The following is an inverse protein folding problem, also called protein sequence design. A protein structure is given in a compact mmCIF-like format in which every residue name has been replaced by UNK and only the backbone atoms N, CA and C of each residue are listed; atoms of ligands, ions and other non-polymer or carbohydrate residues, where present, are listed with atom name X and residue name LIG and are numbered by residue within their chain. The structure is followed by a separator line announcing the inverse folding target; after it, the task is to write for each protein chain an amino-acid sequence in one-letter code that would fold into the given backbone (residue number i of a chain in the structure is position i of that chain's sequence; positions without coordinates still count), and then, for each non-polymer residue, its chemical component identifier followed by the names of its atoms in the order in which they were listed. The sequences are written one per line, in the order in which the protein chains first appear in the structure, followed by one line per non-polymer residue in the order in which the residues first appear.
data_IF_364784543742
#
_entry.id   IF_364784543742
#
_cell.length_a   1.000
_cell.length_b   1.000
_cell.length_c   1.000
_cell.angle_alpha   90.00
_cell.angle_beta   90.00
_cell.angle_gamma   90.00
#
_symmetry.space_group_name_H-M   'P 1'
#
loop_
_entity.id
_entity.type
_entity.pdbx_description
1 polymer ?
#
# COMPACT_ATOMS: atom_id res chain seq x y z
N UNK A 1 30.99 -6.91 -9.87
CA UNK A 1 29.96 -5.96 -9.01
C UNK A 1 28.38 -6.05 -9.98
N UNK A 2 27.79 -6.86 -9.68
CA UNK A 2 26.26 -6.25 -10.49
C UNK A 2 25.68 -5.36 -10.38
N UNK A 3 25.36 -4.45 -11.36
CA UNK A 3 24.67 -3.59 -11.02
C UNK A 3 22.80 -4.08 -10.71
N UNK A 4 22.47 -3.94 -9.36
CA UNK A 4 21.45 -3.86 -8.92
C UNK A 4 20.70 -3.12 -10.33
N UNK A 5 19.69 -3.46 -10.50
CA UNK A 5 18.06 -3.02 -11.39
C UNK A 5 18.25 -1.77 -10.28
N UNK A 6 17.99 -0.49 -10.93
CA UNK A 6 17.44 0.69 -9.97
C UNK A 6 16.20 0.80 -9.76
N UNK A 7 15.13 0.00 -10.15
CA UNK A 7 13.89 0.05 -9.99
C UNK A 7 13.50 -1.63 -10.66
N UNK A 8 12.48 -1.89 -9.96
CA UNK A 8 11.72 -3.06 -10.76
C UNK A 8 10.39 -3.50 -11.29
N UNK A 9 10.11 -3.70 -12.34
CA UNK A 9 8.33 -4.06 -13.16
C UNK A 9 7.93 -5.30 -12.72
N UNK A 10 7.04 -5.06 -12.19
CA UNK A 10 5.88 -6.60 -11.39
C UNK A 10 4.71 -6.71 -11.46
N UNK A 11 4.50 -7.46 -12.04
CA UNK A 11 2.97 -7.92 -12.30
C UNK A 11 2.33 -8.64 -11.29
N UNK A 12 1.49 -8.29 -10.65
CA UNK A 12 0.11 -8.75 -9.46
C UNK A 12 -1.35 -9.52 -9.83
N UNK A 13 -1.27 -10.75 -10.29
CA UNK A 13 -2.40 -11.04 -10.51
C UNK A 13 -3.57 -10.43 -9.54
N UNK A 14 -5.09 -10.63 -9.85
CA UNK A 14 -5.86 -9.96 -9.32
C UNK A 14 -6.33 -11.00 -7.92
N UNK A 15 -6.83 -10.16 -6.66
CA UNK A 15 -7.34 -10.94 -5.84
C UNK A 15 -8.10 -9.73 -4.99
N UNK A 16 -8.53 -10.49 -3.54
CA UNK A 16 -9.46 -10.13 -2.59
C UNK A 16 -8.35 -9.22 -1.57
N UNK A 17 -8.67 -7.96 -1.61
CA UNK A 17 -7.82 -7.03 -0.26
C UNK A 17 -8.63 -6.65 0.59
N UNK A 18 -8.67 -6.74 2.19
CA UNK A 18 -9.34 -5.99 2.89
C UNK A 18 -8.61 -4.96 3.25
N UNK A 19 -9.80 -3.63 3.14
CA UNK A 19 -9.57 -1.78 2.41
C UNK A 19 -10.02 -1.63 3.80
N UNK A 20 -9.01 -0.16 4.46
CA UNK A 20 -10.01 0.90 4.99
C UNK A 20 -9.11 1.81 4.62
N UNK A 21 -10.20 2.53 4.68
CA UNK A 21 -9.83 4.33 3.98
C UNK A 21 -10.17 5.00 5.57
N UNK A 22 -8.80 5.97 5.52
CA UNK A 22 -8.58 7.28 6.95
C UNK A 22 -7.96 8.72 5.97
N UNK A 23 -8.62 10.05 7.05
CA UNK A 23 -8.28 10.74 6.57
C UNK A 23 -8.12 12.20 7.34
N UNK A 24 -7.04 11.51 7.93
CA UNK A 24 -6.33 11.98 9.28
C UNK A 24 -5.48 13.35 8.94
N UNK A 25 -5.52 14.12 10.05
CA UNK A 25 -4.40 15.35 9.56
C UNK A 25 -2.95 14.82 8.88
N UNK A 26 -2.39 13.90 9.30
CA UNK A 26 -1.43 13.15 9.27
C UNK A 26 -1.33 11.80 8.65
N UNK A 27 -0.53 11.58 7.14
CA UNK A 27 -0.20 10.25 7.02
C UNK A 27 -0.33 9.44 7.78
N UNK A 28 0.71 9.44 8.61
CA UNK A 28 1.09 8.52 9.39
C UNK A 28 0.24 7.90 10.88
N UNK A 29 -1.20 8.91 11.36
CA UNK A 29 -2.22 8.60 11.68
C UNK A 29 -2.85 7.73 10.83
N UNK A 30 -3.48 8.47 9.56
CA UNK A 30 -4.21 7.34 8.81
C UNK A 30 -3.83 5.95 8.29
N UNK A 31 -2.35 5.73 8.67
CA UNK A 31 -1.96 4.23 8.07
C UNK A 31 -1.83 3.64 9.35
N UNK A 32 -1.66 4.23 10.73
CA UNK A 32 -1.57 3.93 11.84
C UNK A 32 -3.14 2.87 12.32
N UNK A 33 -3.83 3.86 12.40
CA UNK A 33 -5.13 3.39 12.66
C UNK A 33 -5.79 2.32 11.20
N UNK A 34 -5.56 2.67 10.23
CA UNK A 34 -6.24 1.80 9.25
C UNK A 34 -5.33 0.40 9.58
N UNK A 35 -4.15 0.54 9.77
CA UNK A 35 -3.83 -1.00 10.05
C UNK A 35 -4.15 -1.69 11.63
N UNK A 36 -4.46 -0.66 12.52
CA UNK A 36 -5.12 -1.25 14.02
C UNK A 36 -6.27 -2.02 13.53
N UNK A 37 -7.19 -1.47 12.46
CA UNK A 37 -8.70 -1.76 12.40
C UNK A 37 -8.18 -3.23 11.48
N UNK A 38 -7.47 -3.32 10.49
CA UNK A 38 -7.36 -4.67 9.74
C UNK A 38 -6.32 -5.44 10.80
N UNK A 39 -5.06 -5.07 11.74
CA UNK A 39 -4.94 -6.15 12.98
C UNK A 39 -6.17 -7.26 13.52
N UNK A 40 -7.40 -5.88 13.65
CA UNK A 40 -8.48 -6.33 14.73
C UNK A 40 -9.27 -7.98 13.88
N UNK A 41 -9.30 -7.67 12.23
CA UNK A 41 -9.97 -8.37 11.62
C UNK A 41 -9.38 -9.15 10.94
N UNK A 42 -7.95 -9.34 11.03
CA UNK A 42 -6.76 -10.34 10.71
C UNK A 42 -6.62 -11.45 12.32
N UNK A 43 -7.22 -10.78 13.30
CA UNK A 43 -6.69 -11.53 14.55
C UNK A 43 -8.09 -12.69 14.89
N UNK A 44 -8.99 -11.84 14.83
CA UNK A 44 -10.40 -12.61 15.00
C UNK A 44 -11.72 -11.93 15.25
N UNK A 45 -11.53 -10.38 14.95
CA UNK A 45 -12.82 -9.69 14.40
C UNK A 45 -13.21 -9.69 12.93
N UNK A 46 -14.05 -11.00 12.71
CA UNK A 46 -14.51 -11.60 11.37
C UNK A 46 -15.39 -12.37 11.73
N UNK A 47 -16.13 -13.01 10.92
CA UNK A 47 -17.03 -13.84 11.32
C UNK A 47 -16.97 -15.09 11.43
N UNK A 48 -15.72 -15.42 11.27
CA UNK A 48 -15.20 -17.12 11.72
C UNK A 48 -14.61 -17.15 13.21
N UNK A 49 -14.42 -15.81 13.52
CA UNK A 49 -13.60 -15.65 14.96
C UNK A 49 -11.71 -16.57 14.71
N UNK A 50 -11.97 -16.60 13.72
CA UNK A 50 -9.96 -17.34 14.05
C UNK A 50 -9.23 -16.34 12.83
N UNK A 51 -7.69 -16.52 13.64
CA UNK A 51 -6.49 -15.68 12.96
C UNK A 51 -6.05 -15.82 11.61
N UNK A 52 -5.86 -15.14 10.58
CA UNK A 52 -6.33 -15.10 9.52
C UNK A 52 -5.02 -15.30 8.79
N UNK A 53 -3.97 -14.92 9.61
CA UNK A 53 -2.65 -14.84 9.04
C UNK A 53 -1.83 -13.75 8.73
N UNK A 54 -0.73 -13.24 8.67
CA UNK A 54 -0.39 -12.21 8.16
C UNK A 54 0.37 -12.20 6.84
N UNK A 55 0.64 -11.11 6.55
CA UNK A 55 0.62 -11.35 4.90
C UNK A 55 1.62 -9.73 4.35
N UNK A 56 2.42 -10.02 4.01
CA UNK A 56 3.11 -9.03 3.03
C UNK A 56 3.29 -8.59 1.42
N UNK A 57 3.17 -7.36 0.77
CA UNK A 57 3.22 -5.61 1.83
C UNK A 57 1.93 -5.58 2.09
N UNK A 58 1.70 -4.63 3.26
CA UNK A 58 0.27 -3.92 3.32
C UNK A 58 0.99 -2.91 2.25
N UNK A 59 0.00 -2.72 1.50
CA UNK A 59 -0.52 -1.44 0.28
C UNK A 59 -1.28 0.00 1.38
N UNK A 60 -0.04 0.96 1.06
CA UNK A 60 -1.23 2.23 1.23
C UNK A 60 -1.10 3.28 0.18
N UNK A 61 -2.13 3.19 -0.26
CA UNK A 61 -2.06 3.69 -1.69
C UNK A 61 -2.66 4.98 -1.45
N UNK A 62 -2.31 6.44 -2.06
CA UNK A 62 -2.36 7.69 -1.76
C UNK A 62 -2.67 8.83 -3.16
N UNK A 63 -3.07 9.57 -2.92
CA UNK A 63 -3.46 10.51 -3.78
C UNK A 63 -1.86 11.62 -3.71
N UNK A 64 -2.22 12.57 -4.67
CA UNK A 64 -1.52 14.01 -4.87
C UNK A 64 -2.17 14.54 -5.35
N UNK A 65 -2.75 16.05 -4.64
CA UNK A 65 -3.64 17.04 -4.86
C UNK A 65 -2.99 17.49 -6.35
N UNK A 66 -3.75 18.48 -7.18
CA UNK A 66 -4.20 18.49 -8.42
C UNK A 66 -2.90 19.20 -9.01
N UNK A 67 -2.33 20.14 -7.83
CA UNK A 67 -0.68 20.66 -8.61
C UNK A 67 0.48 19.58 -7.87
N UNK A 68 0.37 18.27 -7.72
CA UNK A 68 1.11 17.04 -6.96
C UNK A 68 1.91 17.66 -6.53
N UNK A 69 1.75 18.59 -5.05
CA UNK A 69 2.96 19.13 -4.48
C UNK A 69 2.75 18.48 -2.68
N UNK A 70 1.51 18.21 -2.50
CA UNK A 70 1.03 17.44 -1.36
C UNK A 70 0.05 16.09 -1.54
N UNK A 71 -0.08 15.07 -0.80
CA UNK A 71 -0.88 14.49 -0.86
C UNK A 71 -2.07 15.10 -0.39
N UNK A 72 -3.10 14.11 -0.71
CA UNK A 72 -4.69 14.26 -0.27
C UNK A 72 -4.79 13.50 0.81
N UNK A 73 -5.38 14.27 1.60
CA UNK A 73 -5.23 13.57 3.25
C UNK A 73 -6.02 12.21 3.57
N UNK A 74 -6.78 11.50 2.25
CA UNK A 74 -7.29 9.87 2.32
C UNK A 74 -6.44 8.77 1.91
N UNK A 75 -5.80 8.25 2.88
CA UNK A 75 -5.07 6.99 2.13
C UNK A 75 -6.01 5.70 2.32
N UNK A 76 -5.68 4.88 1.50
CA UNK A 76 -6.40 3.70 1.52
C UNK A 76 -5.67 2.44 1.97
N UNK A 77 -5.75 1.63 2.92
CA UNK A 77 -4.79 0.58 3.57
C UNK A 77 -5.26 -0.55 3.32
N UNK A 78 -4.22 -1.38 2.26
CA UNK A 78 -5.18 -2.65 2.11
C UNK A 78 -4.43 -3.79 2.70
N UNK A 79 -4.58 -5.00 2.90
CA UNK A 79 -4.33 -6.07 3.18
C UNK A 79 -4.48 -7.06 2.11
N UNK A 80 -4.01 -7.88 2.22
CA UNK A 80 -4.07 -8.88 0.99
C UNK A 80 -4.64 -10.28 1.78
N UNK A 81 -5.49 -10.83 1.51
CA UNK A 81 -5.88 -12.05 2.05
C UNK A 81 -5.02 -13.01 1.65
N UNK A 82 -5.16 -14.11 2.85
CA UNK A 82 -4.28 -15.79 2.44
C UNK A 82 -4.96 -16.41 1.26
N UNK A 83 -4.11 -17.18 0.72
CA UNK A 83 -4.73 -17.95 -0.45
C UNK A 83 -5.93 -19.27 0.14
N UNK A 84 -6.61 -19.25 1.49
CA UNK A 84 -7.33 -20.02 1.59
C UNK A 84 -8.83 -19.41 2.00
N UNK A 85 -8.35 -17.45 2.01
CA UNK A 85 -9.47 -16.76 2.23
C UNK A 85 -10.06 -16.00 0.86
N UNK A 86 -9.38 -16.51 -0.14
CA UNK A 86 -9.13 -15.34 -1.59
C UNK A 86 -10.61 -16.13 -2.34
N UNK A 87 -11.20 -16.92 -1.80
CA UNK A 87 -12.53 -17.34 -2.80
C UNK A 87 -13.55 -17.07 -1.34
N UNK A 88 -13.83 -17.51 -0.35
CA UNK A 88 -14.34 -16.87 0.28
C UNK A 88 -14.27 -16.21 2.06
N UNK A 89 -14.03 -14.74 1.85
CA UNK A 89 -13.41 -14.02 2.55
C UNK A 89 -14.40 -13.43 3.64
N UNK A 90 -13.46 -14.26 4.98
CA UNK A 90 -14.85 -14.07 6.28
C UNK A 90 -14.86 -12.43 6.42
N UNK A 91 -16.02 -12.18 6.76
CA UNK A 91 -17.10 -10.76 6.73
C UNK A 91 -16.64 -10.01 8.31
N UNK A 92 -15.56 -8.93 7.61
CA UNK A 92 -15.16 -8.02 8.87
C UNK A 92 -16.41 -7.81 10.00
N UNK A 93 -16.08 -7.67 11.23
CA UNK A 93 -17.13 -7.07 12.19
C UNK A 93 -17.85 -5.83 12.27
N UNK A 94 -16.18 -5.14 12.30
CA UNK A 94 -15.97 -3.57 11.57
C UNK A 94 -16.37 -2.86 10.16
N UNK A 95 -17.66 -2.28 10.44
CA UNK A 95 -18.07 -1.70 9.07
C UNK A 95 -17.43 -0.86 8.16
N UNK A 96 -16.48 -0.32 8.56
CA UNK A 96 -15.16 0.67 7.94
C UNK A 96 -14.27 -0.53 7.06
N UNK A 97 -14.42 -1.55 7.48
CA UNK A 97 -13.36 -2.50 6.77
C UNK A 97 -14.18 -2.92 5.52
N UNK A 98 -14.28 -3.41 3.79
CA UNK A 98 -13.75 -3.37 3.22
C UNK A 98 -13.52 -4.52 2.75
N UNK A 99 -14.02 -5.43 2.13
CA UNK A 99 -13.25 -6.54 0.99
C UNK A 99 -13.62 -6.26 0.00
N UNK A 100 -12.57 -6.06 -0.95
CA UNK A 100 -12.58 -5.48 -2.49
C UNK A 100 -11.82 -6.47 -3.46
N UNK A 101 -12.15 -6.69 -4.67
CA UNK A 101 -11.47 -7.83 -5.91
C UNK A 101 -10.51 -6.51 -5.92
N UNK A 102 -9.33 -6.53 -6.57
CA UNK A 102 -8.39 -5.90 -7.00
C UNK A 102 -8.51 -6.57 -8.33
N UNK A 103 -8.34 -5.75 -9.56
CA UNK A 103 -7.94 -6.29 -10.87
C UNK A 103 -6.12 -6.52 -10.69
N UNK A 104 -6.04 -6.69 -11.85
CA UNK A 104 -4.35 -7.89 -12.15
C UNK A 104 -3.54 -6.04 -12.34
N UNK A 105 -2.73 -5.85 -11.15
CA UNK A 105 -1.96 -4.50 -11.25
C UNK A 105 -0.48 -4.58 -11.73
N UNK A 106 -0.04 -3.84 -12.49
CA UNK A 106 1.40 -3.79 -13.30
C UNK A 106 2.00 -2.09 -12.42
N UNK A 107 3.35 -2.69 -12.01
CA UNK A 107 3.97 -1.18 -11.53
C UNK A 107 5.32 -1.47 -11.55
N UNK A 108 5.79 -0.56 -11.28
CA UNK A 108 7.37 0.23 -11.39
C UNK A 108 7.37 0.52 -10.20
N UNK A 109 8.44 -0.38 -9.29
CA UNK A 109 8.73 -0.57 -7.97
C UNK A 109 10.28 0.04 -8.15
N UNK A 110 10.28 0.80 -6.62
CA UNK A 110 11.64 1.01 -6.25
C UNK A 110 11.81 0.83 -4.68
N UNK A 111 12.98 0.34 -4.03
CA UNK A 111 13.45 -0.25 -2.79
C UNK A 111 13.72 1.24 -1.85
N UNK A 112 13.09 2.03 -1.19
CA UNK A 112 13.77 2.86 0.32
C UNK A 112 13.23 2.53 1.66
N UNK A 113 14.18 3.24 2.71
CA UNK A 113 14.40 2.66 4.10
C UNK A 113 13.68 3.86 4.94
N UNK A 114 13.54 3.42 6.11
CA UNK A 114 12.91 4.17 7.08
C UNK A 114 11.55 4.28 7.09
N UNK A 115 11.34 5.56 8.20
CA UNK A 115 9.71 6.19 8.43
C UNK A 115 9.09 6.48 6.86
N UNK A 116 8.12 6.22 6.72
CA UNK A 116 6.70 6.83 6.08
C UNK A 116 6.42 7.90 6.51
N UNK A 117 6.78 8.98 5.99
CA UNK A 117 6.22 10.41 6.23
C UNK A 117 5.84 10.80 5.09
N UNK A 118 5.02 11.94 4.56
CA UNK A 118 4.17 12.94 3.93
C UNK A 118 6.12 13.36 3.00
N UNK A 119 6.68 13.91 3.75
CA UNK A 119 7.74 14.31 3.23
C UNK A 119 8.40 13.24 3.07
N UNK A 120 9.05 12.29 3.18
CA UNK A 120 9.68 11.13 2.66
C UNK A 120 8.98 10.51 1.70
N UNK A 121 7.69 10.21 1.62
CA UNK A 121 6.97 10.67 0.07
C UNK A 121 6.93 10.56 -0.77
N UNK A 122 6.99 12.01 -1.19
CA UNK A 122 6.88 13.30 -1.85
C UNK A 122 8.73 12.94 -2.21
N UNK A 123 9.63 13.37 -1.95
CA UNK A 123 10.78 12.34 -2.04
C UNK A 123 11.09 11.62 -2.60
N UNK A 124 10.66 10.50 -2.22
CA UNK A 124 10.98 9.27 -3.09
C UNK A 124 9.91 9.16 -4.18
N UNK A 125 9.10 9.64 -4.66
CA UNK A 125 8.34 10.18 -6.07
C UNK A 125 9.25 10.92 -6.27
N UNK A 126 9.07 11.68 -6.08
CA UNK A 126 10.27 12.83 -7.11
C UNK A 126 11.69 12.07 -7.63
N UNK A 127 12.24 11.60 -6.70
CA UNK A 127 13.40 10.98 -7.03
C UNK A 127 13.68 9.74 -7.95
N UNK A 128 12.24 9.00 -7.72
CA UNK A 128 11.98 7.94 -8.88
C UNK A 128 11.22 8.48 -10.21
N UNK A 129 10.63 9.52 -10.04
CA UNK A 129 10.20 10.34 -11.27
C UNK A 129 11.67 10.63 -12.21
N UNK A 130 12.71 11.08 -11.63
CA UNK A 130 14.13 11.76 -11.97
C UNK A 130 14.62 10.68 -12.63
N UNK A 131 14.49 9.33 -11.72
CA UNK A 131 14.92 7.92 -12.35
C UNK A 131 14.08 7.00 -13.61
N UNK A 132 13.29 7.10 -13.55
CA UNK A 132 12.08 6.84 -14.64
C UNK A 132 12.10 8.10 -16.03
N UNK A 133 12.40 9.03 -15.85
CA UNK A 133 11.98 9.78 -16.89
C UNK A 133 11.27 10.27 -17.35
N UNK A 134 10.37 11.35 -18.15
CA UNK A 134 9.47 11.64 -19.04
C UNK A 134 8.91 10.13 -19.90
N UNK A 135 7.38 10.02 -18.90
CA UNK A 135 6.62 8.76 -19.51
C UNK A 135 5.37 8.83 -18.82
N UNK A 136 4.55 8.36 -20.21
CA UNK A 136 3.22 8.30 -20.15
C UNK A 136 2.45 6.63 -19.73
N UNK A 137 3.52 5.95 -19.17
CA UNK A 137 3.13 4.63 -18.80
C UNK A 137 2.57 4.64 -17.65
N UNK A 138 2.40 5.33 -16.80
CA UNK A 138 2.34 5.33 -15.17
C UNK A 138 1.16 6.15 -14.62
N UNK A 139 0.64 6.28 -13.97
CA UNK A 139 -0.03 7.19 -13.44
C UNK A 139 0.58 8.50 -12.91
N UNK A 140 0.18 9.81 -12.72
CA UNK A 140 1.02 10.27 -12.00
C UNK A 140 0.46 10.86 -11.00
N UNK A 141 -0.71 10.96 -10.33
CA UNK A 141 -1.69 11.18 -9.15
C UNK A 141 -1.50 10.13 -8.26
N UNK A 142 -1.57 9.04 -8.41
CA UNK A 142 -1.73 7.80 -7.46
C UNK A 142 -0.21 6.78 -7.44
N UNK A 143 0.03 6.56 -6.19
CA UNK A 143 0.78 6.35 -6.09
C UNK A 143 0.47 5.13 -5.03
N UNK A 144 1.52 3.63 -5.03
CA UNK A 144 1.29 2.98 -3.81
C UNK A 144 2.83 2.84 -2.70
N UNK A 145 2.85 2.72 -1.30
CA UNK A 145 3.66 3.08 -0.46
C UNK A 145 3.32 1.54 0.18
N UNK A 146 4.32 0.05 -0.44
CA UNK A 146 4.08 -1.32 -0.23
C UNK A 146 5.27 -1.37 1.01
N UNK A 147 4.60 -1.67 2.31
CA UNK A 147 5.42 -2.00 3.40
C UNK A 147 5.20 -3.19 4.08
N UNK A 148 6.69 -3.89 4.35
CA UNK A 148 6.90 -4.93 4.50
C UNK A 148 7.17 -5.47 5.98
N UNK A 149 7.46 -4.14 6.59
CA UNK A 149 8.12 -4.53 8.11
C UNK A 149 7.23 -3.72 9.02
N UNK A 150 7.29 -4.08 9.84
CA UNK A 150 6.49 -3.60 11.59
C UNK A 150 6.81 -2.32 11.66
N UNK A 151 5.73 -1.24 11.75
CA UNK A 151 6.48 0.22 12.47
C UNK A 151 7.40 0.32 13.29
N UNK A 152 7.89 -0.44 14.07
CA UNK A 152 8.74 -0.02 15.68
C UNK A 152 10.32 -0.67 14.39
N UNK A 153 10.23 -1.10 13.70
CA UNK A 153 11.41 -1.46 12.84
C UNK A 153 12.04 -0.10 12.20
N UNK A 154 13.48 0.34 13.04
CA UNK A 154 13.97 1.63 12.49
C UNK A 154 14.17 1.90 10.71
N UNK A 155 14.75 0.78 10.56
CA UNK A 155 14.95 0.91 9.00
C UNK A 155 14.06 0.17 8.46
N UNK A 156 13.07 0.19 8.69
CA UNK A 156 11.89 -0.58 7.81
C UNK A 156 12.15 -0.62 6.16
N UNK A 157 11.97 -1.33 5.73
CA UNK A 157 11.97 -1.50 4.26
C UNK A 157 10.84 -1.07 3.36
N UNK A 158 10.80 -0.44 3.14
CA UNK A 158 8.94 -0.15 1.75
C UNK A 158 9.59 -0.02 0.51
N UNK A 159 8.61 0.03 0.02
CA UNK A 159 8.62 0.42 -1.59
C UNK A 159 7.69 1.24 -2.31
N UNK A 160 8.31 2.36 -2.75
CA UNK A 160 7.16 3.14 -3.76
C UNK A 160 7.03 2.54 -5.00
N UNK A 161 5.75 2.25 -5.30
CA UNK A 161 5.06 1.92 -6.55
C UNK A 161 4.48 2.73 -7.38
N UNK A 162 4.61 3.13 -8.83
CA UNK A 162 4.37 3.68 -9.71
C UNK A 162 3.31 2.59 -10.32
N UNK A 163 2.16 2.92 -10.48
CA UNK A 163 0.80 2.18 -11.63
C UNK A 163 1.45 2.72 -12.91
N UNK A 164 1.26 0.94 -13.50
CA UNK A 164 1.35 1.26 -15.12
C UNK A 164 -0.12 1.29 -15.32
N UNK A 165 -0.15 2.17 -16.68
CA UNK A 165 -1.89 2.40 -17.33
C UNK A 165 -1.86 0.96 -17.84
N UNK A 166 -3.22 0.69 -18.32
CA UNK A 166 -4.01 -0.77 -18.45
C UNK A 166 -3.65 -0.50 -19.88
#
# INVERSE_FOLDING_TARGET
QCEAAAYEERRYPAGKWACVTMGEPMYEQSISMSFMKLMRYICKENSVGCHLGMTVPVLNEIHLTKEGTKLEREVLTAYYLPGEFQQNPPVPTDPEIHVTERAPLRVITRVFYGMTTEETILREISLFWELLGPTDTVLRETYIVASYENPSVPQRRNEIWFICRA
#
